data_IF_510810133816
#
_entry.id   IF_510810133816
#
_cell.length_a   1.000
_cell.length_b   1.000
_cell.length_c   1.000
_cell.angle_alpha   90.00
_cell.angle_beta   90.00
_cell.angle_gamma   90.00
#
_symmetry.space_group_name_H-M   'P 1'
#
loop_
_entity.id
_entity.type
_entity.pdbx_description
1 polymer ?
#
# COMPACT_ATOMS: atom_id res chain seq x y z
N UNK A 1 16.21 4.75 48.90
CA UNK A 1 15.22 3.51 48.88
C UNK A 1 14.87 2.84 47.35
N UNK A 2 15.48 2.35 47.37
CA UNK A 2 15.58 1.39 45.69
C UNK A 2 13.86 0.50 45.91
N UNK A 3 13.04 0.44 44.80
CA UNK A 3 12.48 -0.65 44.20
C UNK A 3 11.90 -0.43 42.64
N UNK A 4 12.57 -1.06 41.91
CA UNK A 4 12.27 -1.86 40.79
C UNK A 4 10.91 -2.57 40.99
N UNK A 5 10.08 -2.70 39.74
CA UNK A 5 9.03 -3.65 39.09
C UNK A 5 8.30 -2.85 38.26
N UNK A 6 8.82 -3.18 36.39
CA UNK A 6 8.12 -3.20 35.36
C UNK A 6 9.22 -3.51 33.98
N UNK A 7 10.19 -4.21 34.26
CA UNK A 7 10.22 -4.92 32.59
C UNK A 7 9.79 -5.88 32.67
N UNK A 8 8.42 -5.95 31.86
CA UNK A 8 7.72 -7.10 31.39
C UNK A 8 7.04 -6.43 29.94
N UNK A 9 7.31 -6.87 28.67
CA UNK A 9 6.58 -7.03 27.44
C UNK A 9 6.72 -5.76 26.79
N UNK A 10 7.43 -4.94 26.85
CA UNK A 10 7.87 -3.86 25.72
C UNK A 10 9.13 -4.87 24.34
N UNK A 11 8.54 -6.38 24.30
CA UNK A 11 9.20 -6.88 23.88
C UNK A 11 9.08 -6.35 22.08
N UNK A 12 10.45 -5.79 22.02
CA UNK A 12 10.92 -5.70 20.27
C UNK A 12 9.51 -5.48 19.20
N UNK A 13 8.35 -4.53 19.10
CA UNK A 13 7.73 -4.29 18.04
C UNK A 13 8.49 -3.59 16.98
N UNK A 14 9.95 -3.04 17.46
CA UNK A 14 10.60 -2.27 16.30
C UNK A 14 11.65 -3.17 15.80
N UNK A 15 12.18 -4.55 16.64
CA UNK A 15 12.79 -5.78 15.81
C UNK A 15 11.74 -6.30 15.04
N UNK A 16 10.98 -6.77 15.19
CA UNK A 16 9.46 -7.21 14.49
C UNK A 16 9.17 -6.44 12.78
N UNK A 17 9.19 -5.44 13.25
CA UNK A 17 8.66 -4.19 12.25
C UNK A 17 10.22 -4.13 11.28
N UNK A 18 11.48 -4.50 12.30
CA UNK A 18 12.67 -4.38 10.85
C UNK A 18 12.41 -5.79 10.58
N UNK A 19 12.56 -6.89 11.27
CA UNK A 19 12.17 -8.08 10.68
C UNK A 19 11.18 -8.76 9.52
N UNK A 20 10.00 -7.99 9.31
CA UNK A 20 9.28 -7.88 8.81
C UNK A 20 9.51 -7.62 7.66
N UNK A 21 10.53 -5.89 7.45
CA UNK A 21 10.88 -5.65 6.66
C UNK A 21 11.81 -6.50 5.76
N UNK A 22 12.86 -7.11 6.46
CA UNK A 22 13.79 -8.48 6.25
C UNK A 22 13.31 -9.36 5.51
N UNK A 23 12.10 -9.71 6.05
CA UNK A 23 10.90 -10.90 5.37
C UNK A 23 10.56 -10.26 3.72
N UNK A 24 9.79 -8.73 3.97
CA UNK A 24 9.43 -8.54 2.80
C UNK A 24 10.56 -8.17 1.51
N UNK A 25 12.05 -8.07 1.64
CA UNK A 25 12.87 -8.20 0.82
C UNK A 25 12.71 -9.61 0.22
N UNK A 26 13.02 -10.65 0.72
CA UNK A 26 12.38 -12.21 0.44
C UNK A 26 11.47 -12.35 -0.15
N UNK A 27 10.35 -11.62 -0.10
CA UNK A 27 9.08 -12.02 -0.95
C UNK A 27 9.32 -11.38 -2.29
N UNK A 28 10.07 -10.47 -2.46
CA UNK A 28 10.42 -9.63 -4.11
C UNK A 28 11.26 -10.50 -4.20
N UNK A 29 12.90 -11.20 -3.75
CA UNK A 29 13.59 -12.16 -4.21
C UNK A 29 12.65 -13.25 -4.86
N UNK A 30 11.63 -13.93 -4.12
CA UNK A 30 10.84 -14.87 -4.20
C UNK A 30 9.95 -14.67 -5.72
N UNK A 31 9.29 -13.64 -5.74
CA UNK A 31 8.61 -13.02 -7.09
C UNK A 31 9.56 -13.04 -8.45
N UNK A 32 11.17 -12.56 -8.17
CA UNK A 32 12.13 -12.15 -9.14
C UNK A 32 12.34 -13.79 -9.34
N UNK A 33 12.78 -14.71 -8.97
CA UNK A 33 13.22 -15.97 -8.69
C UNK A 33 12.58 -16.85 -9.92
N UNK A 34 10.44 -16.50 -9.35
CA UNK A 34 9.56 -17.19 -10.26
C UNK A 34 10.13 -16.71 -11.84
N UNK A 35 9.66 -15.22 -11.70
CA UNK A 35 9.87 -14.86 -12.91
C UNK A 35 11.59 -15.08 -14.15
N UNK A 36 12.22 -15.56 -12.98
CA UNK A 36 13.78 -15.71 -13.44
C UNK A 36 13.59 -17.17 -14.07
N UNK A 37 13.28 -17.85 -13.39
CA UNK A 37 12.88 -19.82 -13.81
C UNK A 37 12.11 -19.46 -14.80
N UNK A 38 11.07 -18.92 -14.97
CA UNK A 38 9.86 -19.03 -15.95
C UNK A 38 10.63 -18.56 -17.42
N UNK A 39 10.95 -17.62 -17.00
CA UNK A 39 11.90 -17.08 -18.31
C UNK A 39 13.33 -18.12 -18.91
N UNK A 40 13.96 -18.73 -18.14
CA UNK A 40 14.64 -19.32 -18.28
C UNK A 40 14.04 -20.82 -18.85
N UNK A 41 13.09 -20.99 -18.08
CA UNK A 41 12.01 -22.37 -19.59
C UNK A 41 12.00 -22.14 -20.30
N UNK A 42 11.26 -21.41 -20.51
CA UNK A 42 10.07 -20.14 -21.89
C UNK A 42 11.60 -20.16 -22.80
N UNK A 43 12.40 -19.13 -22.51
CA UNK A 43 13.73 -19.05 -23.44
C UNK A 43 14.42 -19.47 -24.00
N UNK A 44 15.08 -20.25 -22.98
CA UNK A 44 16.32 -20.86 -23.37
C UNK A 44 15.90 -22.22 -23.23
N UNK A 45 15.28 -22.65 -22.70
CA UNK A 45 14.80 -24.37 -22.56
C UNK A 45 13.80 -24.57 -23.58
N UNK A 46 13.06 -23.90 -24.07
CA UNK A 46 11.87 -24.44 -24.97
C UNK A 46 11.94 -23.64 -26.17
N UNK A 47 11.78 -22.04 -26.40
CA UNK A 47 12.05 -21.62 -27.63
C UNK A 47 13.16 -20.88 -28.36
N UNK A 48 14.13 -20.85 -27.60
CA UNK A 48 15.58 -21.00 -27.51
C UNK A 48 16.13 -21.60 -28.95
N UNK A 49 15.90 -23.30 -28.58
CA UNK A 49 16.44 -24.43 -29.99
C UNK A 49 15.95 -24.03 -31.20
N UNK A 50 14.32 -23.65 -30.74
CA UNK A 50 13.66 -23.48 -31.94
C UNK A 50 13.84 -22.20 -32.84
N UNK A 51 14.35 -21.19 -32.14
CA UNK A 51 15.00 -20.13 -33.37
C UNK A 51 16.28 -21.17 -34.23
N UNK A 52 16.86 -21.77 -34.10
CA UNK A 52 17.96 -22.69 -34.98
C UNK A 52 17.54 -23.79 -36.07
N UNK A 53 16.31 -23.98 -35.58
CA UNK A 53 15.87 -24.62 -36.64
C UNK A 53 15.41 -24.69 -38.24
N UNK A 54 15.25 -23.40 -38.58
CA UNK A 54 14.90 -22.62 -39.51
C UNK A 54 13.43 -22.89 -39.89
N UNK A 55 13.22 -21.85 -41.05
CA UNK A 55 11.69 -21.84 -41.62
C UNK A 55 10.78 -21.80 -41.05
N UNK A 56 9.13 -22.24 -40.70
CA UNK A 56 8.23 -21.41 -40.36
C UNK A 56 8.15 -21.91 -38.81
N UNK A 57 8.84 -22.91 -38.02
CA UNK A 57 9.08 -22.73 -36.58
C UNK A 57 10.03 -21.60 -36.22
N UNK A 58 11.26 -21.64 -36.67
CA UNK A 58 11.91 -19.89 -36.45
C UNK A 58 10.96 -18.85 -36.33
N UNK A 59 10.04 -18.34 -37.56
CA UNK A 59 8.89 -17.54 -37.60
C UNK A 59 8.26 -17.33 -36.29
N UNK A 60 7.39 -18.46 -35.92
CA UNK A 60 6.89 -18.73 -34.93
C UNK A 60 7.25 -18.66 -33.79
N UNK A 61 8.58 -19.23 -33.59
CA UNK A 61 9.10 -19.01 -32.35
C UNK A 61 9.51 -17.35 -31.90
N UNK A 62 10.10 -16.86 -33.05
CA UNK A 62 10.16 -15.08 -32.97
C UNK A 62 8.97 -14.53 -32.26
N UNK A 63 8.11 -14.73 -32.80
CA UNK A 63 6.94 -13.75 -32.76
C UNK A 63 6.39 -14.07 -31.17
N UNK A 64 6.51 -15.48 -30.75
CA UNK A 64 6.39 -15.88 -29.63
C UNK A 64 7.60 -15.30 -28.26
N UNK A 65 8.26 -15.00 -28.76
CA UNK A 65 9.34 -14.66 -27.84
C UNK A 65 9.37 -13.18 -27.93
N UNK A 66 9.06 -12.12 -29.51
CA UNK A 66 8.97 -11.06 -28.95
C UNK A 66 7.42 -10.47 -28.63
N UNK A 67 6.29 -11.26 -28.25
CA UNK A 67 4.96 -11.07 -27.45
C UNK A 67 5.65 -11.50 -25.83
N UNK A 68 6.29 -12.15 -25.60
CA UNK A 68 6.63 -12.78 -24.31
C UNK A 68 7.33 -11.66 -23.90
N UNK A 69 8.34 -11.30 -24.48
CA UNK A 69 9.29 -10.19 -23.69
C UNK A 69 8.87 -9.06 -23.55
N UNK A 70 7.83 -8.42 -24.62
CA UNK A 70 6.91 -7.35 -24.41
C UNK A 70 6.17 -7.30 -23.36
N UNK A 71 5.46 -8.28 -22.69
CA UNK A 71 4.45 -8.72 -21.96
C UNK A 71 5.18 -9.11 -20.67
N UNK A 72 6.27 -9.58 -20.51
CA UNK A 72 7.24 -9.72 -19.41
C UNK A 72 8.09 -8.01 -19.01
N UNK A 73 7.84 -7.29 -20.04
CA UNK A 73 8.46 -6.19 -19.57
C UNK A 73 7.50 -5.03 -19.46
N UNK A 74 5.78 -5.18 -19.37
CA UNK A 74 4.80 -4.75 -18.96
C UNK A 74 4.45 -4.90 -17.94
N UNK A 75 4.58 -6.67 -17.48
CA UNK A 75 4.64 -7.19 -15.69
C UNK A 75 5.38 -6.15 -14.90
N UNK A 76 7.14 -6.54 -15.70
CA UNK A 76 7.85 -6.17 -14.39
C UNK A 76 7.68 -4.01 -14.20
N UNK A 77 7.24 -3.64 -15.28
CA UNK A 77 7.11 -2.35 -15.11
C UNK A 77 6.15 -1.78 -13.77
N UNK A 78 5.07 -2.80 -14.13
CA UNK A 78 3.55 -2.53 -13.20
C UNK A 78 3.78 -3.06 -11.79
N UNK A 79 4.88 -4.08 -11.62
CA UNK A 79 5.27 -4.47 -10.58
C UNK A 79 6.17 -3.45 -9.26
N UNK A 80 7.45 -3.32 -10.72
CA UNK A 80 8.18 -2.18 -9.83
C UNK A 80 7.74 -0.72 -9.42
N UNK A 81 6.45 -0.32 -10.37
CA UNK A 81 5.80 1.29 -10.22
C UNK A 81 4.99 0.61 -8.67
N UNK A 82 4.45 -0.76 -8.50
CA UNK A 82 3.49 -0.63 -6.75
C UNK A 82 4.95 -0.77 -5.85
N UNK A 83 6.00 -1.51 -5.90
CA UNK A 83 6.72 -1.39 -5.22
C UNK A 83 7.52 -0.50 -4.47
N UNK A 84 7.99 0.54 -5.75
CA UNK A 84 8.73 1.76 -5.55
C UNK A 84 7.65 2.88 -5.39
N UNK A 85 6.54 3.11 -5.60
CA UNK A 85 5.42 4.62 -5.69
C UNK A 85 5.10 4.47 -4.42
N UNK A 86 4.62 5.44 -3.78
CA UNK A 86 4.18 6.05 -2.30
C UNK A 86 3.07 5.92 -2.47
N UNK A 87 2.38 4.85 -1.67
CA UNK A 87 0.83 4.88 -1.96
C UNK A 87 -0.06 5.85 -1.50
N UNK A 88 0.36 7.33 -0.70
CA UNK A 88 -0.07 8.08 -0.39
C UNK A 88 -0.22 8.44 1.18
N UNK A 89 -0.07 9.37 1.90
CA UNK A 89 0.17 9.73 2.83
C UNK A 89 -0.96 10.81 3.48
N UNK A 90 -1.80 11.12 4.13
CA UNK A 90 -2.25 12.40 5.03
C UNK A 90 -1.57 13.19 4.90
N UNK A 91 -2.02 14.72 4.48
CA UNK A 91 -1.20 15.62 3.98
C UNK A 91 -1.11 16.47 5.46
N UNK A 92 -0.29 17.16 5.93
CA UNK A 92 0.23 17.82 7.71
C UNK A 92 -0.98 18.58 7.35
N UNK A 93 -1.85 18.87 8.48
CA UNK A 93 -2.58 19.66 8.60
C UNK A 93 -4.50 19.24 7.79
N UNK A 94 -4.37 18.19 7.56
CA UNK A 94 -5.76 17.23 6.84
C UNK A 94 -6.54 18.07 7.52
N UNK A 95 -7.45 18.90 7.60
CA UNK A 95 -8.58 19.62 8.18
C UNK A 95 -10.39 18.65 7.17
N UNK A 96 -11.35 18.89 7.90
CA UNK A 96 -12.59 19.09 7.12
C UNK A 96 -12.70 20.59 6.60
N UNK A 97 -13.04 21.04 5.55
CA UNK A 97 -13.34 22.20 4.99
C UNK A 97 -15.07 21.23 5.13
N UNK A 98 -15.69 22.11 6.24
CA UNK A 98 -16.93 22.37 6.23
C UNK A 98 -17.37 23.25 5.02
N UNK A 99 -18.02 22.78 3.94
CA UNK A 99 -18.17 24.24 3.34
C UNK A 99 -19.36 25.12 4.51
N UNK A 100 -19.03 26.42 4.86
CA UNK A 100 -19.51 27.76 5.48
C UNK A 100 -20.88 28.08 4.55
N UNK A 101 -21.49 27.01 4.36
CA UNK A 101 -23.15 27.80 4.05
C UNK A 101 -24.13 27.33 5.08
N UNK A 102 -23.52 27.13 6.06
CA UNK A 102 -25.03 27.21 7.10
C UNK A 102 -24.52 28.28 7.83
N UNK A 103 -25.59 29.56 8.08
CA UNK A 103 -25.37 30.77 8.14
C UNK A 103 -24.31 30.92 9.33
N UNK A 104 -23.49 32.50 9.26
CA UNK A 104 -23.55 33.43 10.62
C UNK A 104 -23.28 32.91 11.92
N UNK A 105 -23.00 31.82 12.20
CA UNK A 105 -22.11 31.74 13.64
C UNK A 105 -21.05 30.90 14.20
N UNK A 106 -20.26 31.81 14.74
CA UNK A 106 -19.04 31.17 15.81
C UNK A 106 -18.19 30.72 15.51
N UNK A 107 -16.78 31.58 14.73
CA UNK A 107 -15.69 30.46 14.93
C UNK A 107 -14.85 29.72 15.49
N UNK A 108 -15.36 29.34 16.72
CA UNK A 108 -15.09 28.79 18.01
C UNK A 108 -15.83 27.57 18.36
N UNK A 109 -16.27 26.74 16.89
CA UNK A 109 -17.10 25.09 17.46
C UNK A 109 -16.15 24.38 16.46
N UNK A 110 -15.11 24.91 15.74
CA UNK A 110 -13.67 23.98 15.28
C UNK A 110 -12.74 23.34 16.66
N UNK A 111 -12.83 24.16 17.39
CA UNK A 111 -11.80 23.63 18.30
C UNK A 111 -12.69 23.04 19.63
N UNK A 112 -13.89 22.92 19.35
CA UNK A 112 -14.51 22.32 20.62
C UNK A 112 -14.46 20.63 20.29
N UNK A 113 -14.99 20.68 19.00
CA UNK A 113 -14.83 19.76 18.48
C UNK A 113 -14.06 18.54 18.33
N UNK A 114 -12.73 18.87 18.55
CA UNK A 114 -11.50 18.12 18.43
C UNK A 114 -10.91 17.54 19.98
N UNK A 115 -11.67 18.72 21.09
CA UNK A 115 -11.13 18.10 22.76
C UNK A 115 -12.19 17.47 22.98
N UNK A 116 -13.32 17.39 23.19
CA UNK A 116 -14.58 16.63 23.27
C UNK A 116 -14.33 14.89 22.90
N UNK A 117 -13.37 14.86 21.77
CA UNK A 117 -13.64 13.36 21.38
C UNK A 117 -12.33 12.72 21.56
N UNK A 118 -12.27 12.75 23.42
CA UNK A 118 -11.69 11.60 24.50
C UNK A 118 -12.99 10.42 25.39
N UNK A 119 -13.41 9.97 24.26
CA UNK A 119 -14.53 8.95 25.06
C UNK A 119 -15.11 8.39 23.95
N UNK A 120 -15.26 6.78 24.61
CA UNK A 120 -15.62 5.37 23.11
C UNK A 120 -16.98 5.56 22.81
N UNK A 121 -17.68 6.92 22.68
CA UNK A 121 -18.52 7.13 21.86
C UNK A 121 -18.75 7.60 20.48
N UNK A 122 -19.55 6.22 19.51
CA UNK A 122 -19.69 6.86 17.92
C UNK A 122 -20.80 7.59 18.46
N UNK A 123 -21.03 9.19 18.89
CA UNK A 123 -22.00 9.91 17.97
C UNK A 123 -22.35 10.06 17.20
N UNK A 124 -23.95 9.49 17.30
CA UNK A 124 -24.87 9.12 16.06
C UNK A 124 -25.76 10.31 16.30
N UNK A 125 -25.35 11.01 16.27
CA UNK A 125 -26.10 12.89 16.25
C UNK A 125 -26.39 12.65 14.23
N UNK A 126 -27.62 12.09 14.70
CA UNK A 126 -28.52 12.31 13.56
C UNK A 126 -28.56 13.44 12.29
N UNK A 127 -28.08 13.38 11.56
CA UNK A 127 -28.77 13.73 9.85
C UNK A 127 -27.84 13.45 8.66
N UNK A 128 -28.64 12.64 7.64
CA UNK A 128 -28.22 11.82 6.61
C UNK A 128 -27.59 12.65 5.66
N UNK A 129 -26.43 13.35 6.24
CA UNK A 129 -25.18 13.89 5.32
C UNK A 129 -23.73 14.87 5.92
N UNK A 130 -23.77 14.69 7.03
CA UNK A 130 -22.77 14.42 8.21
C UNK A 130 -21.06 13.36 7.41
N UNK A 131 -20.31 13.13 7.10
CA UNK A 131 -19.53 12.07 7.08
C UNK A 131 -19.07 11.91 8.53
N UNK A 132 -19.42 10.97 9.32
CA UNK A 132 -18.44 10.80 10.75
C UNK A 132 -17.06 11.22 10.43
N UNK A 133 -16.43 12.20 11.16
CA UNK A 133 -15.26 12.56 10.86
C UNK A 133 -14.30 11.27 12.05
N UNK A 134 -13.31 10.64 11.44
CA UNK A 134 -12.19 9.59 12.34
C UNK A 134 -11.07 9.81 12.91
N UNK A 135 -10.44 9.63 13.78
CA UNK A 135 -9.74 10.54 14.17
C UNK A 135 -8.62 9.12 14.33
N UNK A 136 -7.29 9.40 13.86
CA UNK A 136 -6.31 8.32 14.31
C UNK A 136 -5.01 8.80 14.94
N UNK A 137 -5.70 7.92 16.21
CA UNK A 137 -4.55 7.66 17.89
C UNK A 137 -2.98 7.66 17.83
N UNK A 138 -2.64 6.96 16.97
CA UNK A 138 -1.17 6.31 16.70
C UNK A 138 -0.71 7.75 15.81
N UNK A 139 -0.75 8.15 15.13
CA UNK A 139 -0.95 8.94 13.99
C UNK A 139 -0.91 10.42 14.38
N UNK A 140 -1.74 10.94 16.10
CA UNK A 140 -2.09 12.17 16.27
C UNK A 140 -3.04 13.06 15.06
N UNK A 141 -3.88 12.51 14.53
CA UNK A 141 -4.51 13.69 12.97
C UNK A 141 -5.75 12.95 12.98
N UNK A 142 -6.95 13.82 12.12
CA UNK A 142 -7.71 13.11 12.04
C UNK A 142 -7.86 12.40 10.72
N UNK A 143 -8.55 11.39 9.83
CA UNK A 143 -8.40 10.35 9.16
C UNK A 143 -9.34 10.82 7.56
N UNK A 144 -8.83 11.68 6.27
CA UNK A 144 -9.46 11.54 5.68
C UNK A 144 -10.84 10.35 4.83
N UNK A 145 -12.02 10.92 4.09
CA UNK A 145 -12.55 9.39 3.88
C UNK A 145 -11.49 8.50 3.28
N UNK A 146 -12.14 7.12 3.55
CA UNK A 146 -11.34 6.23 3.36
C UNK A 146 -9.44 6.18 3.72
N UNK A 147 -9.36 7.20 4.15
CA UNK A 147 -7.86 6.64 5.28
C UNK A 147 -7.81 5.59 6.04
N UNK A 148 -7.24 4.31 6.14
CA UNK A 148 -6.78 3.46 7.25
C UNK A 148 -5.08 3.80 7.77
N UNK A 149 -5.11 3.67 9.06
CA UNK A 149 -3.75 3.19 9.23
C UNK A 149 -3.35 2.20 9.58
N UNK A 150 -2.20 2.13 8.67
CA UNK A 150 -1.24 0.73 8.18
C UNK A 150 -0.37 0.59 9.76
N UNK A 151 -0.40 -1.03 10.40
CA UNK A 151 0.40 -0.62 11.18
C UNK A 151 1.90 -1.35 10.93
N UNK A 152 1.97 -1.85 9.68
CA UNK A 152 3.40 -2.12 9.03
C UNK A 152 3.89 -0.90 8.76
N UNK A 153 3.36 0.18 7.62
CA UNK A 153 3.39 0.70 7.29
C UNK A 153 3.93 2.02 8.24
N UNK A 154 3.49 1.94 9.21
CA UNK A 154 3.52 2.89 10.81
C UNK A 154 2.57 4.11 10.24
N UNK A 155 1.84 4.53 9.63
CA UNK A 155 1.11 5.71 9.21
C UNK A 155 -0.15 5.78 8.33
N UNK A 156 -1.18 6.69 8.34
CA UNK A 156 -1.74 6.46 7.77
C UNK A 156 -1.90 6.63 6.55
N UNK A 157 -2.86 6.16 5.40
CA UNK A 157 -2.79 5.62 4.09
C UNK A 157 -3.91 6.31 3.10
N UNK A 158 -3.67 7.46 2.32
CA UNK A 158 -4.92 7.74 1.69
C UNK A 158 -5.62 6.31 1.20
N UNK A 159 -6.87 6.57 0.75
CA UNK A 159 -7.65 5.08 -0.30
C UNK A 159 -7.04 4.14 0.23
N UNK A 160 -6.61 3.49 1.39
CA UNK A 160 -5.82 2.60 1.86
C UNK A 160 -7.00 1.16 0.80
N UNK A 161 -6.12 0.19 0.59
CA UNK A 161 -7.09 -1.11 0.19
C UNK A 161 -6.12 -2.05 1.34
N UNK A 162 -5.33 -2.68 1.13
CA UNK A 162 -4.39 -3.51 2.20
C UNK A 162 -2.67 -3.50 1.99
N UNK A 163 -2.04 -3.67 2.76
CA UNK A 163 -0.83 -3.73 3.11
C UNK A 163 -0.07 -5.36 2.53
N UNK A 164 0.82 -4.77 1.28
CA UNK A 164 0.62 -6.78 -0.02
C UNK A 164 2.17 -6.71 0.54
N UNK A 165 2.01 -7.96 1.62
CA UNK A 165 3.76 -8.42 1.59
C UNK A 165 4.37 -8.71 0.37
N UNK A 166 3.87 -8.98 -0.98
CA UNK A 166 4.52 -9.63 -2.00
C UNK A 166 5.05 -8.17 -2.94
N UNK A 167 4.88 -6.67 -2.59
CA UNK A 167 5.22 -5.68 -2.57
C UNK A 167 5.78 -4.89 -1.97
N UNK A 168 5.47 -5.95 -0.83
CA UNK A 168 6.71 -4.97 0.53
C UNK A 168 5.98 -3.33 0.52
N UNK A 169 4.67 -3.05 0.42
CA UNK A 169 4.36 -2.18 0.32
C UNK A 169 2.61 -2.02 1.09
N UNK A 170 2.30 -0.51 1.39
CA UNK A 170 0.89 -0.42 1.42
C UNK A 170 0.15 -0.35 0.01
N UNK A 171 -0.79 -0.52 -0.31
CA UNK A 171 -1.84 -0.57 -1.40
C UNK A 171 -2.58 0.65 -1.30
N UNK A 172 -2.37 2.07 -2.08
CA UNK A 172 -3.48 3.16 -1.46
C UNK A 172 -3.45 3.88 -2.76
N UNK A 173 -3.84 5.36 -2.84
CA UNK A 173 -4.56 5.78 -3.55
C UNK A 173 -3.37 6.21 -5.14
N UNK A 174 -2.26 6.56 -4.50
CA UNK A 174 -1.29 6.56 -5.68
C UNK A 174 -0.50 5.52 -6.26
N UNK A 175 -0.84 4.36 -5.79
CA UNK A 175 -0.04 3.08 -5.99
C UNK A 175 -0.99 1.87 -6.68
N UNK A 176 -2.36 2.38 -6.50
CA UNK A 176 -3.82 1.75 -6.86
C UNK A 176 -3.96 0.98 -8.17
N UNK A 177 -3.56 1.78 -9.66
CA UNK A 177 -3.65 2.09 -10.50
C UNK A 177 -2.30 0.91 -10.90
N UNK A 178 -1.64 1.05 -10.84
CA UNK A 178 -0.20 -0.04 -11.06
C UNK A 178 -0.17 -1.16 -10.13
N UNK A 179 -1.10 -1.51 -9.15
CA UNK A 179 -1.39 -2.97 -8.31
C UNK A 179 -2.32 -3.53 -9.65
N UNK A 180 -3.16 -2.98 -9.87
CA UNK A 180 -4.19 -3.66 -11.30
C UNK A 180 -3.53 -3.58 -12.14
N UNK A 181 -2.75 -3.15 -12.71
CA UNK A 181 -2.53 -3.54 -14.01
C UNK A 181 -0.95 -4.44 -13.54
N UNK A 182 -0.57 -4.86 -12.62
CA UNK A 182 0.46 -6.33 -12.35
C UNK A 182 -0.58 -7.13 -12.22
N UNK A 183 -1.84 -7.36 -11.63
CA UNK A 183 -2.39 -8.27 -11.51
C UNK A 183 -3.46 -8.93 -12.61
N UNK A 184 -2.77 -8.11 -14.24
CA UNK A 184 -3.73 -8.27 -15.70
C UNK A 184 -2.36 -9.01 -16.27
#
# INVERSE_FOLDING_TARGET
MYRSAGVAMAWNVFRFCTALRGLGSIMILLVLAIVGVTYYAVVLCNYGPALFTGGGTTLAALAVLLSFHFLLAMLLWSYFSVVFTDPGSVPPNWNLDFDVEMGETAPLASSELCSQMNSQQSVALGNMTNPRVRYCRKCNQLKPPRCHHCSVCGRCVLKMDHHCVWVVNCVGALNYKYFLLFLV
#
